data_IF_734144634935
#
_entry.id   IF_734144634935
#
_cell.length_a   1.000
_cell.length_b   1.000
_cell.length_c   1.000
_cell.angle_alpha   90.00
_cell.angle_beta   90.00
_cell.angle_gamma   90.00
#
_symmetry.space_group_name_H-M   'P 1'
#
loop_
_entity.id
_entity.type
_entity.pdbx_description
1 polymer ?
#
# COMPACT_ATOMS: atom_id res chain seq x y z
N UNK A 1 -17.65 -0.04 -0.64
CA UNK A 1 -16.74 -0.09 -1.31
C UNK A 1 -16.79 -1.45 -2.51
N UNK A 2 -16.15 -0.82 -3.41
CA UNK A 2 -15.75 -1.90 -4.93
C UNK A 2 -14.98 -3.12 -3.97
N UNK A 3 -15.30 -4.19 -3.41
CA UNK A 3 -14.27 -5.48 -2.96
C UNK A 3 -12.89 -5.34 -3.88
N UNK A 4 -12.94 -4.83 -5.29
CA UNK A 4 -12.02 -5.33 -6.08
C UNK A 4 -11.20 -4.25 -5.89
N UNK A 5 -11.10 -2.73 -5.82
CA UNK A 5 -10.95 -1.71 -5.74
C UNK A 5 -9.63 -2.18 -4.10
N UNK A 6 -10.38 -2.10 -3.24
CA UNK A 6 -9.75 -2.84 -2.45
C UNK A 6 -8.62 -3.88 -1.98
N UNK A 7 -8.92 -4.98 -2.85
CA UNK A 7 -7.83 -5.73 -2.72
C UNK A 7 -6.77 -5.46 -3.80
N UNK A 8 -6.83 -4.90 -4.66
CA UNK A 8 -5.81 -4.39 -5.42
C UNK A 8 -5.16 -3.01 -4.86
N UNK A 9 -5.20 -2.18 -3.93
CA UNK A 9 -4.93 -1.60 -2.71
C UNK A 9 -3.69 -2.36 -1.85
N UNK A 10 -4.52 -4.02 -1.38
CA UNK A 10 -3.70 -4.09 -0.39
C UNK A 10 -2.35 -5.29 -1.38
N UNK A 11 -2.89 -5.80 -2.67
CA UNK A 11 -1.72 -6.11 -3.28
C UNK A 11 -0.59 -5.54 -3.70
N UNK A 12 -1.09 -4.29 -4.17
CA UNK A 12 0.22 -3.06 -4.05
C UNK A 12 0.75 -2.95 -2.73
N UNK A 13 0.50 -2.93 -1.30
CA UNK A 13 0.89 -3.21 -0.32
C UNK A 13 2.17 -4.06 0.02
N UNK A 14 1.66 -5.07 -0.59
CA UNK A 14 2.42 -6.57 -0.27
C UNK A 14 3.12 -6.81 -1.13
N UNK A 15 3.19 -5.71 -2.60
CA UNK A 15 4.17 -5.80 -3.38
C UNK A 15 5.47 -4.66 -3.23
N UNK A 16 4.97 -4.29 -2.45
CA UNK A 16 6.32 -2.73 -2.00
C UNK A 16 6.39 -3.03 -0.75
N UNK A 17 6.21 -3.71 -0.02
CA UNK A 17 6.69 -4.23 1.39
C UNK A 17 7.78 -5.36 0.96
N UNK A 18 7.07 -6.29 0.32
CA UNK A 18 8.36 -7.45 -0.38
C UNK A 18 9.51 -6.49 -1.81
N UNK A 19 9.59 -5.43 -2.39
CA UNK A 19 10.42 -4.80 -2.68
C UNK A 19 11.74 -4.22 -1.54
N UNK A 20 10.89 -3.56 -0.66
CA UNK A 20 11.86 -3.48 0.49
C UNK A 20 12.92 -4.62 1.00
N UNK A 21 12.37 -5.68 1.40
CA UNK A 21 13.12 -6.92 1.54
C UNK A 21 13.99 -7.18 0.48
N UNK A 22 13.37 -7.26 -0.45
CA UNK A 22 15.07 -7.93 -1.93
C UNK A 22 15.58 -7.21 -2.41
N UNK A 23 15.00 -5.45 -2.12
CA UNK A 23 16.04 -4.33 -2.67
C UNK A 23 16.78 -3.60 -1.40
N UNK A 24 17.40 -4.77 -0.81
CA UNK A 24 18.03 -4.10 0.85
C UNK A 24 19.54 -3.27 0.44
N UNK A 25 20.32 -3.66 -0.59
CA UNK A 25 21.34 -2.79 -1.23
C UNK A 25 21.05 -2.22 -2.22
N UNK A 26 19.97 -1.63 -2.78
CA UNK A 26 19.38 -0.59 -3.66
C UNK A 26 18.72 0.57 -3.12
N UNK A 27 19.44 1.34 -2.78
CA UNK A 27 18.58 2.61 -2.12
C UNK A 27 17.50 3.34 -2.80
N UNK A 28 17.76 3.25 -4.28
CA UNK A 28 17.04 4.01 -5.34
C UNK A 28 15.39 2.92 -5.32
N UNK A 29 15.29 1.77 -5.04
CA UNK A 29 14.67 0.63 -4.90
C UNK A 29 13.70 1.19 -3.71
N UNK A 30 14.68 1.08 -2.62
CA UNK A 30 13.91 1.13 -1.28
C UNK A 30 13.20 2.50 -1.23
N UNK A 31 13.72 3.33 -1.94
CA UNK A 31 12.97 4.99 -1.92
C UNK A 31 12.12 5.10 -2.75
N UNK A 32 11.66 4.24 -3.46
CA UNK A 32 10.45 3.92 -4.50
C UNK A 32 9.87 3.46 -3.81
N UNK A 33 9.97 2.44 -3.21
CA UNK A 33 9.19 1.25 -2.61
C UNK A 33 8.35 2.16 -1.55
N UNK A 34 8.93 2.86 -0.42
CA UNK A 34 8.42 3.94 0.67
C UNK A 34 7.20 4.85 -0.40
N UNK A 35 7.49 5.19 -1.34
CA UNK A 35 6.59 6.33 -1.74
C UNK A 35 5.35 5.43 -2.44
N UNK A 36 5.89 4.34 -3.05
CA UNK A 36 4.48 3.59 -3.31
C UNK A 36 3.79 3.50 -2.06
N UNK A 37 4.60 2.74 -1.00
CA UNK A 37 3.37 2.69 0.45
C UNK A 37 3.15 3.80 0.84
N UNK A 38 3.68 4.90 0.59
CA UNK A 38 2.41 6.57 1.13
C UNK A 38 1.30 6.68 0.07
N UNK A 39 1.79 6.08 -0.98
CA UNK A 39 0.20 6.56 -1.84
C UNK A 39 -0.56 5.16 -1.46
N UNK A 40 -0.25 3.90 -1.10
CA UNK A 40 -0.70 2.83 -0.60
C UNK A 40 -1.70 3.38 0.38
N UNK A 41 -1.24 4.15 1.10
CA UNK A 41 -1.65 4.27 2.90
C UNK A 41 -2.95 5.46 2.44
N UNK A 42 -2.71 6.68 1.32
CA UNK A 42 -3.84 7.30 0.81
C UNK A 42 -4.66 6.68 0.38
N UNK A 43 -4.31 5.98 -0.28
CA UNK A 43 -5.46 4.87 -0.97
C UNK A 43 -6.70 4.23 -0.21
N UNK A 44 -5.83 3.64 0.92
CA UNK A 44 -6.64 3.28 2.24
C UNK A 44 -7.35 3.77 3.16
N UNK A 45 -7.42 5.14 3.07
CA UNK A 45 -7.39 6.13 3.99
C UNK A 45 -8.55 6.71 3.09
N UNK A 46 -8.76 7.01 2.03
CA UNK A 46 -9.96 7.45 1.02
C UNK A 46 -10.50 6.34 0.48
N UNK A 47 -10.20 5.20 0.64
CA UNK A 47 -11.15 3.44 0.30
C UNK A 47 -11.29 2.85 1.90
N UNK A 48 -12.28 3.75 2.88
CA UNK A 48 -12.55 3.04 4.23
C UNK A 48 -13.49 1.35 3.50
N UNK A 49 -12.97 -0.09 4.51
CA UNK A 49 -13.69 -0.85 4.80
C UNK A 49 -14.92 -0.64 5.24
N UNK A 50 -16.00 -1.15 5.09
CA UNK A 50 -17.56 -0.39 5.68
C UNK A 50 -16.97 -0.87 7.10
N UNK A 51 -17.34 0.04 7.53
CA UNK A 51 -17.48 -0.35 9.17
C UNK A 51 -16.11 0.12 10.37
N UNK A 52 -15.37 1.31 9.69
CA UNK A 52 -14.86 1.20 10.32
C UNK A 52 -14.46 3.20 10.18
N UNK A 53 -15.93 4.05 10.32
CA UNK A 53 -16.22 5.51 10.07
C UNK A 53 -17.34 5.47 11.14
N UNK A 54 -17.90 4.49 12.34
CA UNK A 54 -19.13 4.56 13.14
C UNK A 54 -18.17 4.37 14.71
N UNK A 55 -17.33 5.00 15.02
CA UNK A 55 -17.11 5.88 16.34
C UNK A 55 -16.74 6.98 16.64
#
# INVERSE_FOLDING_TARGET
MNKQIRREIERLEESATRLQTLAQDNPAILKNAEIILTFVYILKFITPEKGKEEN
#
